data_IF_289975308080
#
_entry.id   IF_289975308080
#
_cell.length_a   1.000
_cell.length_b   1.000
_cell.length_c   1.000
_cell.angle_alpha   90.00
_cell.angle_beta   90.00
_cell.angle_gamma   90.00
#
_symmetry.space_group_name_H-M   'P 1'
#
loop_
_entity.id
_entity.type
_entity.pdbx_description
1 polymer ?
#
# COMPACT_ATOMS: atom_id res chain seq x y z
N UNK A 1 -4.80 -6.40 -10.46
CA UNK A 1 -6.17 -5.46 -10.89
C UNK A 1 -5.78 -5.05 -12.65
N UNK A 2 -7.15 -5.53 -12.90
CA UNK A 2 -6.59 -5.66 -14.52
C UNK A 2 -7.23 -4.28 -15.01
N UNK A 3 -7.19 -3.96 -16.39
CA UNK A 3 -7.64 -2.52 -16.89
C UNK A 3 -9.30 -2.46 -17.32
N UNK A 4 -9.77 -3.59 -17.31
CA UNK A 4 -11.20 -3.89 -17.98
C UNK A 4 -12.13 -3.86 -16.39
N UNK A 5 -11.18 -4.41 -15.68
CA UNK A 5 -11.83 -4.53 -13.76
C UNK A 5 -11.89 -3.01 -13.39
N UNK A 6 -10.95 -2.32 -13.25
CA UNK A 6 -11.06 -0.89 -13.16
C UNK A 6 -12.42 -0.39 -13.81
N UNK A 7 -11.93 0.20 -15.02
CA UNK A 7 -13.01 0.72 -15.96
C UNK A 7 -14.21 0.37 -15.73
N UNK A 8 -14.41 -0.95 -15.71
CA UNK A 8 -16.00 -1.86 -15.01
C UNK A 8 -16.18 -0.75 -13.62
N UNK A 9 -15.85 -0.43 -12.49
CA UNK A 9 -15.61 -0.51 -11.39
C UNK A 9 -15.85 1.35 -11.39
N UNK A 10 -14.94 1.70 -12.80
CA UNK A 10 -15.52 3.05 -12.84
C UNK A 10 -16.36 3.21 -13.35
N UNK A 11 -17.04 2.95 -14.10
CA UNK A 11 -18.36 3.35 -14.93
C UNK A 11 -19.69 2.51 -13.69
N UNK A 12 -18.86 2.15 -12.68
CA UNK A 12 -20.53 2.05 -11.66
C UNK A 12 -19.75 3.18 -10.48
N UNK A 13 -19.39 3.98 -10.99
CA UNK A 13 -19.33 5.43 -10.65
C UNK A 13 -18.34 5.76 -9.17
N UNK A 14 -18.04 4.64 -8.88
CA UNK A 14 -16.95 4.72 -8.18
C UNK A 14 -15.61 5.94 -8.19
N UNK A 15 -15.60 6.94 -7.36
CA UNK A 15 -14.17 7.97 -7.40
C UNK A 15 -12.96 7.59 -7.15
N UNK A 16 -12.51 6.45 -6.44
CA UNK A 16 -11.52 5.86 -5.81
C UNK A 16 -11.57 4.47 -6.13
N UNK A 17 -10.51 3.72 -6.67
CA UNK A 17 -10.60 2.80 -7.04
C UNK A 17 -9.33 2.27 -6.81
N UNK A 18 -8.88 1.55 -5.86
CA UNK A 18 -7.12 0.88 -5.86
C UNK A 18 -6.67 0.17 -6.50
N UNK A 19 -6.16 -0.15 -7.23
CA UNK A 19 -4.96 -0.20 -8.09
C UNK A 19 -3.64 -1.28 -7.36
N UNK A 20 -3.90 -2.70 -6.74
CA UNK A 20 -2.85 -2.99 -5.64
C UNK A 20 -2.13 -3.84 -6.55
N UNK A 21 -1.10 -4.08 -6.12
CA UNK A 21 0.36 -5.41 -6.51
C UNK A 21 1.00 -5.79 -5.14
N UNK A 22 0.53 -7.15 -5.29
CA UNK A 22 1.58 -8.31 -4.27
C UNK A 22 3.08 -8.66 -4.18
N UNK A 23 3.84 -8.35 -3.62
CA UNK A 23 5.46 -9.03 -3.97
C UNK A 23 6.08 -9.70 -2.77
N UNK A 24 7.07 -10.10 -2.91
CA UNK A 24 7.70 -10.47 -1.86
C UNK A 24 8.60 -9.50 -1.00
N UNK A 25 8.72 -9.64 0.61
CA UNK A 25 9.30 -8.68 1.65
C UNK A 25 9.76 -9.68 2.37
N UNK A 26 10.15 -10.83 2.33
CA UNK A 26 10.73 -11.73 2.87
C UNK A 26 11.90 -11.27 4.18
N UNK A 27 12.53 -10.37 3.72
CA UNK A 27 13.87 -10.14 4.17
C UNK A 27 14.06 -8.75 4.44
N UNK A 28 12.95 -7.97 4.38
CA UNK A 28 12.11 -6.73 4.65
C UNK A 28 11.36 -6.30 6.15
N UNK A 29 11.70 -5.23 6.90
CA UNK A 29 10.67 -4.98 7.87
C UNK A 29 10.10 -4.06 7.81
N UNK A 30 9.10 -3.43 8.31
CA UNK A 30 8.02 -1.84 8.39
C UNK A 30 9.15 -1.07 8.26
N UNK A 31 10.11 -0.78 8.52
CA UNK A 31 11.06 -0.24 8.65
C UNK A 31 11.95 0.20 7.46
N UNK A 32 12.52 -0.79 6.90
CA UNK A 32 13.24 -0.99 6.03
C UNK A 32 12.71 -0.78 4.47
N UNK A 33 11.36 -1.01 4.33
CA UNK A 33 10.21 -0.75 3.44
C UNK A 33 10.03 0.55 3.26
N UNK A 34 9.77 1.27 4.88
CA UNK A 34 9.87 2.63 4.40
C UNK A 34 10.85 3.01 4.13
N UNK A 35 11.94 3.11 4.72
CA UNK A 35 13.60 3.40 4.36
C UNK A 35 13.81 3.92 2.49
N UNK A 36 13.20 2.37 1.91
CA UNK A 36 13.43 1.80 0.55
C UNK A 36 12.33 2.88 -0.16
N UNK A 37 11.09 3.16 0.55
CA UNK A 37 9.80 3.88 -0.77
C UNK A 37 9.41 5.02 0.11
N UNK A 38 9.88 5.71 1.24
CA UNK A 38 9.35 6.50 2.15
C UNK A 38 9.60 7.66 2.43
N UNK A 39 11.16 7.10 2.66
CA UNK A 39 11.98 8.32 3.12
C UNK A 39 12.33 9.49 2.69
N UNK A 40 10.72 10.42 1.99
CA UNK A 40 11.14 11.81 1.48
C UNK A 40 9.99 13.22 1.94
N UNK A 41 9.97 14.14 1.85
CA UNK A 41 8.73 14.56 2.54
C UNK A 41 7.29 14.54 2.16
N UNK A 42 6.81 14.47 3.32
CA UNK A 42 5.21 13.92 3.20
C UNK A 42 5.12 12.88 3.14
N UNK A 43 6.14 12.07 3.55
CA UNK A 43 5.69 10.16 3.68
C UNK A 43 5.39 10.26 5.55
N UNK A 44 4.75 8.83 5.55
CA UNK A 44 4.77 8.56 7.58
C UNK A 44 4.78 7.11 7.02
N UNK A 45 5.47 6.59 8.45
CA UNK A 45 6.03 5.17 9.18
C UNK A 45 4.67 4.78 10.33
N UNK A 46 3.68 4.03 9.70
CA UNK A 46 2.51 4.06 10.81
C UNK A 46 2.88 2.45 11.61
N UNK A 47 3.37 1.87 12.63
CA UNK A 47 3.45 1.09 13.41
C UNK A 47 2.42 0.88 14.36
N UNK A 48 1.69 -0.16 14.95
CA UNK A 48 1.20 -0.30 16.12
C UNK A 48 1.28 -1.55 16.80
N UNK A 49 2.01 -1.82 18.26
CA UNK A 49 2.09 -2.60 18.87
C UNK A 49 1.07 -3.16 19.44
N UNK A 50 0.20 -3.92 19.37
CA UNK A 50 -1.10 -4.85 20.00
C UNK A 50 -0.37 -5.53 21.54
N UNK A 51 -0.75 -4.99 22.63
CA UNK A 51 -0.26 -5.80 23.62
C UNK A 51 0.85 -5.50 24.41
N UNK A 52 2.27 -4.78 24.19
CA UNK A 52 2.82 -4.56 24.65
C UNK A 52 3.76 -5.07 25.38
N UNK A 53 3.82 -5.86 25.37
CA UNK A 53 4.29 -7.45 26.32
C UNK A 53 5.82 -7.80 25.15
#
# INVERSE_FOLDING_TARGET
MTEAYFNRLAAEGYNRIPVTLETFADLDTPLSIYLKLGNTPYSYLLESVQGGE
#
